data_IF_697852536756
#
_entry.id   IF_697852536756
#
_cell.length_a   1.000
_cell.length_b   1.000
_cell.length_c   1.000
_cell.angle_alpha   90.00
_cell.angle_beta   90.00
_cell.angle_gamma   90.00
#
_symmetry.space_group_name_H-M   'P 1'
#
loop_
_entity.id
_entity.type
_entity.pdbx_description
1 polymer ?
#
# COMPACT_ATOMS: atom_id res chain seq x y z
N UNK A 1 3.89 -17.72 -3.46
CA UNK A 1 4.21 -17.83 -1.79
C UNK A 1 6.14 -17.92 -1.98
N UNK A 2 6.42 -16.90 -1.23
CA UNK A 2 8.45 -16.95 -1.62
C UNK A 2 8.91 -18.02 -0.54
N UNK A 3 9.04 -18.96 -1.00
CA UNK A 3 10.24 -20.08 -0.23
C UNK A 3 11.00 -19.45 0.78
N UNK A 4 10.54 -19.36 1.70
CA UNK A 4 11.07 -19.55 3.50
C UNK A 4 12.81 -19.98 3.33
N UNK A 5 12.96 -21.68 2.71
CA UNK A 5 14.19 -21.93 2.65
C UNK A 5 15.24 -20.76 1.95
N UNK A 6 15.19 -20.38 0.82
CA UNK A 6 15.87 -19.57 -0.09
C UNK A 6 16.34 -18.49 0.77
N UNK A 7 15.39 -17.76 1.64
CA UNK A 7 15.35 -16.83 2.49
C UNK A 7 16.60 -16.96 3.52
N UNK A 8 16.31 -18.13 4.07
CA UNK A 8 16.74 -18.38 4.88
C UNK A 8 18.62 -19.06 4.57
N UNK A 9 18.59 -20.05 3.50
CA UNK A 9 19.82 -19.91 3.10
C UNK A 9 20.80 -18.91 2.66
N UNK A 10 20.10 -17.58 1.94
CA UNK A 10 20.56 -16.45 1.53
C UNK A 10 21.13 -15.68 2.95
N UNK A 11 20.36 -15.31 3.94
CA UNK A 11 20.59 -14.85 5.05
C UNK A 11 21.78 -15.64 6.03
N UNK A 12 21.74 -17.16 5.83
CA UNK A 12 22.74 -17.61 6.32
C UNK A 12 24.23 -17.40 5.91
N UNK A 13 24.29 -17.49 4.73
CA UNK A 13 25.47 -17.23 3.58
C UNK A 13 25.76 -15.95 4.01
N UNK A 14 25.45 -14.57 3.90
CA UNK A 14 25.72 -13.23 4.70
C UNK A 14 25.88 -12.79 6.28
N UNK A 15 25.29 -13.93 7.08
CA UNK A 15 25.59 -13.59 8.25
C UNK A 15 26.71 -13.45 8.98
N UNK A 16 28.04 -13.93 8.07
CA UNK A 16 29.19 -13.69 8.86
C UNK A 16 29.94 -12.11 8.96
N UNK A 17 29.39 -11.73 7.36
CA UNK A 17 29.91 -10.31 6.58
C UNK A 17 28.90 -9.53 7.77
N UNK A 18 27.54 -9.72 8.03
CA UNK A 18 26.46 -8.74 8.78
C UNK A 18 26.94 -8.48 10.16
N UNK A 19 27.42 -9.69 10.70
CA UNK A 19 27.56 -9.86 12.37
C UNK A 19 29.12 -9.13 12.12
N UNK A 20 30.32 -8.80 11.24
CA UNK A 20 31.23 -8.17 11.51
C UNK A 20 30.87 -6.72 11.76
N UNK A 21 30.15 -6.40 10.14
CA UNK A 21 29.60 -4.63 10.09
C UNK A 21 28.90 -4.60 11.15
N UNK A 22 27.78 -4.95 11.93
CA UNK A 22 27.09 -4.87 13.11
C UNK A 22 27.96 -4.35 14.32
N UNK A 23 28.63 -5.42 14.54
CA UNK A 23 29.49 -4.96 15.92
C UNK A 23 30.02 -3.95 15.60
N UNK A 24 31.27 -3.39 14.45
CA UNK A 24 31.71 -2.19 14.41
C UNK A 24 30.78 -0.48 14.36
N UNK A 25 29.81 -1.16 14.22
CA UNK A 25 28.64 0.39 14.13
C UNK A 25 28.06 0.06 15.30
N UNK A 26 27.94 -0.59 15.60
CA UNK A 26 27.86 -1.20 17.21
C UNK A 26 28.38 -0.71 18.32
N UNK A 27 29.59 -0.74 18.37
CA UNK A 27 30.81 0.18 19.20
C UNK A 27 31.16 1.70 18.95
N UNK A 28 30.92 2.50 18.05
CA UNK A 28 30.65 3.65 17.57
C UNK A 28 29.50 4.17 17.50
N UNK A 29 28.45 3.45 17.70
CA UNK A 29 26.98 4.06 18.29
C UNK A 29 26.77 4.17 19.80
N UNK A 30 27.35 2.83 20.23
CA UNK A 30 27.39 3.23 22.13
C UNK A 30 28.31 3.78 22.44
N UNK A 31 29.50 4.29 21.98
CA UNK A 31 30.42 5.88 22.18
C UNK A 31 29.63 6.93 21.70
N UNK A 32 28.86 7.17 21.21
CA UNK A 32 28.01 8.37 21.03
C UNK A 32 26.90 8.02 21.94
N UNK A 33 26.87 7.42 22.98
CA UNK A 33 26.00 7.49 23.70
C UNK A 33 24.54 6.80 23.37
N UNK A 34 24.30 6.19 22.73
CA UNK A 34 22.98 5.44 21.92
C UNK A 34 22.76 4.41 22.29
N UNK A 35 21.07 3.94 22.48
CA UNK A 35 20.97 2.56 22.87
C UNK A 35 20.55 1.71 21.48
N UNK A 36 21.35 0.81 20.88
CA UNK A 36 21.34 0.16 19.75
C UNK A 36 20.25 -0.97 19.63
N UNK A 37 20.05 -1.46 21.05
CA UNK A 37 19.25 -2.36 20.97
C UNK A 37 17.53 -1.76 20.62
N UNK A 38 17.31 -0.31 21.40
CA UNK A 38 16.41 0.29 21.48
C UNK A 38 16.17 1.22 20.20
N UNK A 39 16.92 1.45 19.18
CA UNK A 39 17.14 1.64 17.94
C UNK A 39 16.56 0.46 16.68
N UNK A 40 17.21 -0.86 17.24
CA UNK A 40 16.82 -1.79 15.91
C UNK A 40 15.52 -1.92 16.13
N UNK A 41 14.72 -1.94 17.61
CA UNK A 41 13.61 -2.71 17.91
C UNK A 41 12.77 -1.25 17.46
N UNK A 42 12.79 -0.46 17.27
CA UNK A 42 12.01 0.88 16.47
C UNK A 42 12.49 1.37 15.21
N UNK A 43 13.17 0.57 14.57
CA UNK A 43 13.66 0.35 13.16
C UNK A 43 12.40 -1.05 12.53
N UNK A 44 13.03 -2.09 13.70
CA UNK A 44 11.96 -3.41 13.60
C UNK A 44 10.56 -3.41 13.33
N UNK A 45 9.81 -2.59 14.35
CA UNK A 45 8.58 -1.84 14.62
C UNK A 45 7.89 -1.11 13.33
N UNK A 46 9.06 -0.32 12.45
CA UNK A 46 8.14 0.75 11.85
C UNK A 46 7.95 0.09 10.54
N UNK A 47 6.15 0.38 10.14
CA UNK A 47 5.10 -0.15 9.44
C UNK A 47 5.12 1.08 7.99
N UNK A 48 4.92 0.68 6.70
CA UNK A 48 4.88 1.89 5.71
C UNK A 48 3.79 0.63 4.67
N UNK A 49 2.63 1.32 4.79
CA UNK A 49 1.94 0.86 4.06
C UNK A 49 2.01 0.94 2.63
N UNK A 50 1.85 -0.44 1.79
CA UNK A 50 2.41 0.06 -0.17
C UNK A 50 0.91 0.53 -0.44
N UNK A 51 1.08 1.24 -1.41
CA UNK A 51 -0.08 1.69 -2.52
C UNK A 51 -0.29 0.52 -3.38
N UNK A 52 -1.28 -0.05 -3.41
CA UNK A 52 -2.16 -0.59 -4.49
C UNK A 52 -1.55 -0.51 -5.92
N UNK A 53 -1.76 0.64 -6.00
CA UNK A 53 -1.43 1.47 -7.48
C UNK A 53 -0.09 1.82 -7.85
N UNK A 54 0.83 1.54 -7.24
CA UNK A 54 2.35 1.29 -7.31
C UNK A 54 2.61 -0.37 -7.59
N UNK A 55 2.23 -1.00 -7.61
CA UNK A 55 2.48 -2.28 -8.36
C UNK A 55 2.55 -2.78 -9.69
N UNK A 56 1.71 -2.08 -10.68
CA UNK A 56 1.68 -2.14 -11.63
C UNK A 56 2.64 -1.00 -12.07
N UNK A 57 3.36 -0.62 -13.83
CA UNK A 57 4.14 0.12 -14.27
C UNK A 57 3.80 1.06 -13.95
N UNK A 58 3.93 2.28 -13.82
CA UNK A 58 3.66 3.48 -13.49
C UNK A 58 3.45 3.96 -15.07
N UNK A 59 2.85 4.96 -15.18
CA UNK A 59 3.48 6.30 -16.34
C UNK A 59 3.41 7.32 -16.39
N UNK A 60 3.52 7.88 -17.66
CA UNK A 60 3.61 10.01 -17.51
C UNK A 60 2.55 9.64 -18.44
N UNK A 61 2.31 11.05 -18.57
CA UNK A 61 1.38 11.41 -19.79
C UNK A 61 2.11 11.69 -21.06
N UNK A 62 3.25 10.94 -21.16
CA UNK A 62 3.79 10.88 -22.45
C UNK A 62 3.68 9.31 -22.85
N UNK A 63 3.58 8.35 -22.15
CA UNK A 63 3.65 6.91 -22.49
C UNK A 63 3.71 6.31 -21.00
N UNK A 64 3.25 4.88 -21.53
CA UNK A 64 3.12 3.58 -20.29
C UNK A 64 3.75 2.66 -21.27
N UNK A 65 4.80 1.96 -20.10
CA UNK A 65 5.83 0.86 -21.17
C UNK A 65 5.43 -0.26 -20.02
N UNK A 66 4.54 -1.38 -20.29
CA UNK A 66 4.53 -2.62 -19.49
C UNK A 66 5.65 -3.55 -19.27
N UNK A 67 5.57 -4.53 -18.45
CA UNK A 67 6.81 -5.43 -18.48
C UNK A 67 5.11 -6.48 -18.38
N UNK A 68 6.06 -7.84 -18.48
CA UNK A 68 5.64 -8.97 -18.23
C UNK A 68 5.74 -9.15 -16.63
N UNK A 69 4.38 -9.42 -16.31
CA UNK A 69 4.39 -10.41 -14.96
C UNK A 69 3.73 -8.87 -14.19
N UNK A 70 2.76 -7.99 -14.52
CA UNK A 70 2.15 -6.87 -13.78
C UNK A 70 1.02 -7.39 -13.23
N UNK A 71 0.58 -6.57 -11.88
CA UNK A 71 -0.67 -7.73 -11.05
C UNK A 71 -1.83 -6.78 -11.72
N UNK A 72 -2.63 -7.44 -12.19
CA UNK A 72 -3.63 -6.82 -12.81
C UNK A 72 -5.40 -7.34 -12.08
N UNK A 73 -5.04 -7.74 -10.87
CA UNK A 73 -6.40 -8.03 -9.99
C UNK A 73 -5.38 -7.67 -8.39
N UNK A 74 -7.01 -7.29 -7.20
CA UNK A 74 -6.77 -7.04 -6.67
C UNK A 74 -6.00 -7.91 -5.78
N UNK A 75 -5.84 -9.19 -6.01
CA UNK A 75 -5.31 -9.98 -5.01
C UNK A 75 -3.87 -10.55 -5.58
N UNK A 76 -3.66 -10.44 -6.70
CA UNK A 76 -2.24 -10.21 -7.44
C UNK A 76 -1.55 -9.08 -6.61
N UNK A 77 -1.89 -8.11 -6.26
CA UNK A 77 -1.57 -6.69 -5.52
C UNK A 77 -1.27 -7.22 -4.16
N UNK A 78 -2.38 -7.95 -3.76
CA UNK A 78 -1.84 -7.92 -2.56
C UNK A 78 -0.49 -8.91 -2.00
N UNK A 79 -1.02 -10.48 -2.96
CA UNK A 79 0.43 -11.24 -3.40
C UNK A 79 1.69 -10.68 -3.27
N UNK A 80 2.00 -9.30 -4.13
CA UNK A 80 3.28 -9.05 -4.41
C UNK A 80 3.53 -8.03 -3.00
N UNK A 81 2.55 -6.88 -2.63
CA UNK A 81 2.67 -6.94 -0.96
C UNK A 81 3.09 -7.55 0.06
N UNK A 82 2.33 -9.20 -0.08
CA UNK A 82 2.88 -10.02 0.80
C UNK A 82 4.49 -10.51 0.32
N UNK A 83 5.00 -10.41 -0.62
CA UNK A 83 6.19 -10.55 -1.07
C UNK A 83 7.33 -9.54 -0.52
N UNK A 84 6.54 -8.60 -0.75
CA UNK A 84 7.55 -6.91 -0.43
C UNK A 84 7.76 -7.49 1.51
N UNK A 85 6.31 -7.92 2.09
CA UNK A 85 6.40 -7.63 3.37
C UNK A 85 7.29 -9.02 3.99
N UNK A 86 7.30 -10.30 3.59
CA UNK A 86 8.06 -11.26 3.52
C UNK A 86 9.69 -11.07 3.49
N UNK A 87 9.62 -10.21 2.68
CA UNK A 87 11.03 -9.92 2.53
C UNK A 87 11.71 -8.70 3.74
N UNK A 88 10.98 -7.57 3.71
CA UNK A 88 11.86 -6.27 4.65
C UNK A 88 11.02 -6.25 5.60
N UNK A 89 9.94 -7.02 6.19
CA UNK A 89 9.28 -6.90 7.09
C UNK A 89 8.67 -5.56 8.00
N UNK A 90 8.78 -4.50 6.92
CA UNK A 90 8.13 -3.28 7.03
C UNK A 90 7.02 -2.96 5.97
N UNK A 91 6.70 -3.44 5.36
CA UNK A 91 5.39 -3.63 4.55
C UNK A 91 4.29 -4.45 4.79
N UNK A 92 3.81 -4.56 6.36
CA UNK A 92 2.48 -5.24 6.71
C UNK A 92 1.20 -4.58 6.36
N UNK A 93 1.29 -3.58 5.40
CA UNK A 93 0.06 -3.34 4.95
C UNK A 93 0.00 -2.55 3.38
N UNK A 94 -1.39 -3.15 3.00
CA UNK A 94 -1.85 -2.27 1.51
C UNK A 94 -2.90 -1.19 2.04
N UNK A 95 -2.65 0.09 1.21
CA UNK A 95 -3.63 0.89 0.85
C UNK A 95 -4.03 0.96 -0.45
N UNK A 96 -5.86 1.02 -0.51
CA UNK A 96 -6.26 0.78 -1.74
C UNK A 96 -6.87 2.23 -2.16
N UNK A 97 -7.35 1.70 -3.57
CA UNK A 97 -7.78 3.28 -4.35
C UNK A 97 -8.67 2.64 -4.79
N UNK A 98 -9.93 3.25 -4.62
CA UNK A 98 -11.83 3.39 -5.05
C UNK A 98 -11.64 3.86 -6.07
N UNK A 99 -12.46 3.65 -7.27
CA UNK A 99 -12.58 2.33 -7.48
C UNK A 99 -11.46 0.99 -8.19
N UNK A 100 -10.61 1.49 -8.16
CA UNK A 100 -9.80 0.81 -9.04
C UNK A 100 -8.88 -0.54 -8.36
N UNK A 101 -9.71 -0.85 -6.91
CA UNK A 101 -9.76 -1.91 -6.12
C UNK A 101 -10.80 -2.26 -5.35
N UNK A 102 -12.10 -1.91 -5.78
CA UNK A 102 -13.30 -2.78 -5.42
C UNK A 102 -13.24 -4.38 -5.71
N UNK A 103 -12.99 -4.92 -3.80
CA UNK A 103 -13.39 -6.08 -3.68
C UNK A 103 -14.23 -6.93 -4.89
N UNK A 104 -14.30 -7.83 -5.46
CA UNK A 104 -15.55 -8.95 -5.50
C UNK A 104 -15.80 -9.85 -4.69
N UNK A 105 -15.33 -10.04 -4.05
CA UNK A 105 -15.27 -11.13 -2.50
C UNK A 105 -14.67 -10.21 -1.29
N UNK A 106 -15.16 -9.77 -0.10
CA UNK A 106 -14.64 -9.23 0.66
C UNK A 106 -13.80 -10.28 1.73
N UNK A 107 -14.75 -11.52 1.66
CA UNK A 107 -13.74 -12.44 2.27
C UNK A 107 -12.90 -13.39 2.03
N UNK A 108 -13.00 -13.67 0.63
CA UNK A 108 -11.74 -13.76 -0.17
C UNK A 108 -10.10 -13.18 0.11
N UNK A 109 -10.77 -11.85 0.16
CA UNK A 109 -9.99 -10.59 0.07
C UNK A 109 -9.38 -10.70 1.38
N UNK A 110 -9.65 -10.63 2.65
CA UNK A 110 -9.61 -10.58 3.73
C UNK A 110 -8.88 -11.80 3.89
N UNK A 111 -9.02 -12.91 3.55
CA UNK A 111 -8.51 -14.68 3.68
C UNK A 111 -7.13 -14.43 3.44
N UNK A 112 -6.73 -14.03 2.28
CA UNK A 112 -5.85 -13.81 1.08
C UNK A 112 -4.94 -13.08 2.40
N UNK A 113 -5.43 -11.87 2.50
CA UNK A 113 -4.67 -10.46 2.64
C UNK A 113 -3.96 -11.76 4.66
N UNK A 114 -4.89 -11.80 5.38
CA UNK A 114 -4.68 -12.50 6.94
C UNK A 114 -3.75 -13.48 6.97
N UNK A 115 -3.51 -14.70 5.60
CA UNK A 115 -2.31 -15.50 5.42
C UNK A 115 -1.24 -14.42 4.82
N UNK A 116 -1.06 -13.71 4.15
CA UNK A 116 -0.01 -12.78 4.00
C UNK A 116 0.63 -11.99 5.41
N UNK A 117 -0.32 -12.14 6.36
CA UNK A 117 0.22 -10.97 7.45
C UNK A 117 0.07 -9.62 6.84
N UNK A 118 -1.30 -9.08 6.05
CA UNK A 118 -1.34 -8.02 5.51
C UNK A 118 -2.58 -7.24 6.25
N UNK A 119 -2.82 -6.26 6.75
CA UNK A 119 -3.60 -5.10 6.71
C UNK A 119 -4.40 -4.17 5.94
N UNK A 120 -5.58 -3.92 5.52
CA UNK A 120 -5.61 -2.93 5.08
C UNK A 120 -5.91 -1.60 5.83
N UNK A 121 -4.60 -0.42 5.25
CA UNK A 121 -4.55 0.60 5.82
C UNK A 121 -5.72 1.88 5.23
N UNK A 122 -5.59 3.15 5.13
CA UNK A 122 -6.48 3.79 4.52
C UNK A 122 -6.72 3.94 3.33
N UNK A 123 -8.43 4.09 3.20
CA UNK A 123 -8.62 3.66 1.83
C UNK A 123 -8.60 5.25 1.49
N UNK A 124 -8.46 5.34 -0.45
CA UNK A 124 -8.36 6.53 -0.89
C UNK A 124 -9.16 6.24 -1.88
N UNK A 125 -10.18 7.59 -2.16
CA UNK A 125 -11.38 8.31 -2.94
C UNK A 125 -10.68 8.83 -4.23
N UNK A 126 -10.97 8.40 -5.41
CA UNK A 126 -10.64 8.93 -6.88
C UNK A 126 -12.16 9.59 -6.85
N UNK A 127 -11.97 11.38 -6.83
CA UNK A 127 -12.81 12.03 -7.81
C UNK A 127 -12.15 13.13 -8.72
N UNK A 128 -10.77 12.76 -9.21
CA UNK A 128 -10.02 13.03 -9.96
C UNK A 128 -10.41 12.96 -11.37
N UNK A 129 -10.72 12.19 -11.96
CA UNK A 129 -10.99 10.92 -13.08
C UNK A 129 -12.29 10.45 -12.83
N UNK A 130 -12.89 10.52 -14.12
CA UNK A 130 -14.33 10.26 -14.27
C UNK A 130 -14.46 8.87 -14.86
N UNK A 131 -15.33 8.20 -13.97
CA UNK A 131 -15.94 6.64 -14.13
C UNK A 131 -16.51 6.24 -15.13
N UNK A 132 -16.44 5.49 -15.80
CA UNK A 132 -16.99 4.79 -17.12
C UNK A 132 -18.78 5.06 -16.96
N UNK A 133 -19.30 4.94 -15.61
CA UNK A 133 -20.28 4.81 -15.10
C UNK A 133 -20.67 6.09 -14.59
N UNK A 134 -20.06 7.30 -14.92
CA UNK A 134 -20.57 8.79 -13.67
C UNK A 134 -21.15 9.39 -14.68
N UNK A 135 -22.44 9.95 -14.11
CA UNK A 135 -23.34 11.29 -14.75
C UNK A 135 -22.65 11.47 -14.70
N UNK A 136 -22.04 12.10 -14.18
CA UNK A 136 -21.38 14.08 -14.60
C UNK A 136 -19.84 13.74 -14.19
N UNK A 137 -19.36 14.18 -15.06
CA UNK A 137 -17.28 15.26 -14.83
C UNK A 137 -16.73 15.68 -14.30
N UNK A 138 -16.01 15.10 -13.68
CA UNK A 138 -15.25 15.84 -12.54
C UNK A 138 -13.81 16.92 -12.93
N UNK A 139 -14.06 17.28 -14.34
CA UNK A 139 -13.18 17.96 -14.92
C UNK A 139 -13.28 19.48 -14.40
N UNK A 140 -13.93 20.13 -14.11
CA UNK A 140 -13.95 21.24 -13.17
C UNK A 140 -14.18 21.19 -11.73
N UNK A 141 -13.63 19.88 -11.27
CA UNK A 141 -13.80 20.25 -9.94
C UNK A 141 -14.44 18.84 -9.37
N UNK A 142 -14.48 18.30 -8.08
CA UNK A 142 -15.05 17.36 -7.42
C UNK A 142 -15.91 17.77 -6.32
N UNK A 143 -15.52 17.62 -4.94
CA UNK A 143 -16.16 18.36 -3.56
C UNK A 143 -16.24 20.20 -4.13
N UNK A 144 -15.39 20.67 -4.38
CA UNK A 144 -15.41 21.73 -4.90
C UNK A 144 -15.87 22.86 -5.99
N UNK A 145 -16.56 21.42 -6.59
CA UNK A 145 -17.41 21.66 -8.09
C UNK A 145 -18.78 22.52 -7.92
N UNK A 146 -18.95 24.05 -8.93
CA UNK A 146 -20.04 24.63 -8.74
C UNK A 146 -20.78 24.37 -8.72
N UNK A 147 -21.68 23.24 -9.93
CA UNK A 147 -22.66 22.43 -9.49
C UNK A 147 -22.92 21.49 -8.41
N UNK A 148 -23.88 21.87 -7.91
CA UNK A 148 -24.46 20.77 -6.50
C UNK A 148 -24.78 19.12 -6.93
N UNK A 149 -24.76 18.91 -7.83
CA UNK A 149 -24.88 17.45 -8.61
C UNK A 149 -24.12 16.56 -8.75
N UNK A 150 -23.04 17.69 -9.06
CA UNK A 150 -21.18 16.97 -9.37
C UNK A 150 -20.98 16.79 -7.87
N UNK A 151 -21.12 17.79 -6.86
CA UNK A 151 -20.52 18.14 -5.56
C UNK A 151 -21.46 16.44 -4.40
N UNK A 152 -22.74 16.54 -4.78
CA UNK A 152 -23.47 15.28 -4.19
C UNK A 152 -23.10 14.13 -4.63
N UNK A 153 -22.42 13.55 -6.07
CA UNK A 153 -21.97 12.22 -6.14
C UNK A 153 -20.19 12.13 -5.92
N UNK A 154 -19.86 13.05 -5.76
CA UNK A 154 -18.35 13.01 -5.12
C UNK A 154 -18.66 12.94 -3.64
N UNK A 155 -19.64 13.01 -2.73
CA UNK A 155 -20.15 12.89 -1.17
C UNK A 155 -20.26 11.59 -1.50
N UNK A 156 -21.17 10.89 -2.28
CA UNK A 156 -21.91 9.74 -2.35
C UNK A 156 -20.64 8.57 -2.48
N UNK A 157 -19.45 9.02 -3.61
CA UNK A 157 -18.46 8.50 -3.62
C UNK A 157 -17.79 7.99 -2.65
N UNK A 158 -17.22 9.09 -1.84
CA UNK A 158 -16.69 9.36 -0.59
C UNK A 158 -17.37 8.34 0.28
N UNK A 159 -18.61 8.34 0.70
CA UNK A 159 -19.45 7.09 1.32
C UNK A 159 -18.96 5.96 0.69
N UNK A 160 -19.46 5.55 -0.38
CA UNK A 160 -18.62 4.48 -0.68
C UNK A 160 -17.81 3.96 -0.36
N UNK A 161 -16.57 4.64 -0.47
CA UNK A 161 -15.22 4.35 -0.27
C UNK A 161 -15.21 3.97 1.62
N UNK A 162 -15.76 4.92 2.43
CA UNK A 162 -15.83 4.18 3.44
C UNK A 162 -16.87 3.07 4.04
N UNK A 163 -17.72 2.74 3.38
CA UNK A 163 -18.08 1.49 3.13
C UNK A 163 -17.36 0.02 2.95
N UNK A 164 -16.64 -0.04 1.71
CA UNK A 164 -15.59 -0.84 1.28
C UNK A 164 -14.21 -0.56 1.94
N UNK A 165 -14.16 0.22 2.86
CA UNK A 165 -13.07 0.53 4.16
C UNK A 165 -13.84 -0.24 5.51
N UNK A 166 -15.00 0.06 5.76
CA UNK A 166 -15.34 -0.80 6.51
C UNK A 166 -15.39 -2.35 6.28
N UNK A 167 -15.76 -2.49 5.59
CA UNK A 167 -16.05 -4.26 5.11
C UNK A 167 -14.42 -5.30 4.93
N UNK A 168 -13.31 -4.12 4.75
CA UNK A 168 -12.22 -4.49 4.80
C UNK A 168 -11.45 -4.57 6.12
N UNK A 169 -11.76 -3.74 7.16
CA UNK A 169 -11.29 -3.36 8.64
C UNK A 169 -10.73 -2.29 8.47
N UNK A 170 -10.22 -1.34 7.26
CA UNK A 170 -9.83 0.14 6.88
C UNK A 170 -10.58 0.77 8.44
N UNK A 171 -9.43 1.35 8.70
CA UNK A 171 -9.99 2.75 9.94
C UNK A 171 -9.82 4.44 9.57
N UNK A 172 -9.64 4.27 7.92
CA UNK A 172 -9.22 5.88 7.69
C UNK A 172 -9.56 5.68 6.41
N UNK A 173 -9.49 7.29 6.15
CA UNK A 173 -10.14 7.72 4.96
C UNK A 173 -9.25 8.95 3.91
N UNK A 174 -8.50 8.57 2.93
CA UNK A 174 -7.83 9.60 2.75
C UNK A 174 -8.62 10.55 1.81
N UNK A 175 -8.23 12.25 1.52
CA UNK A 175 -9.26 12.50 0.03
C UNK A 175 -7.87 13.40 0.05
N UNK A 176 -7.56 12.85 -1.41
CA UNK A 176 -6.97 14.03 -2.05
C UNK A 176 -7.91 14.39 -3.38
N UNK A 177 -7.67 15.86 -3.45
CA UNK A 177 -8.25 16.39 -4.76
C UNK A 177 -7.58 17.00 -5.53
N UNK A 178 -7.95 17.24 -6.89
CA UNK A 178 -7.41 18.03 -8.01
C UNK A 178 -8.47 19.37 -8.45
N UNK A 179 -9.15 19.64 -7.18
CA UNK A 179 -9.75 20.61 -7.64
C UNK A 179 -9.22 21.92 -7.30
N UNK A 180 -9.07 23.17 -8.33
CA UNK A 180 -8.68 24.14 -8.66
C UNK A 180 -7.50 24.89 -10.16
#
# INVERSE_FOLDING_TARGET
>A
MLDQNIIKTFNEKQLPRHKTNFDHLEERLTQKGLDLETVVDQIGALQIAIPSWALGTGGTRFGRFPRGGEPSTLEEKIKDVGILHALNRSSGAISLHIPWDIPRDYNAVKDLANELDIIFDAVNSNTFQDQAESLHSYKFGSLSHIDKAVRKEAIRHNKEVIDHGIELGSKALTVWLADG
#
